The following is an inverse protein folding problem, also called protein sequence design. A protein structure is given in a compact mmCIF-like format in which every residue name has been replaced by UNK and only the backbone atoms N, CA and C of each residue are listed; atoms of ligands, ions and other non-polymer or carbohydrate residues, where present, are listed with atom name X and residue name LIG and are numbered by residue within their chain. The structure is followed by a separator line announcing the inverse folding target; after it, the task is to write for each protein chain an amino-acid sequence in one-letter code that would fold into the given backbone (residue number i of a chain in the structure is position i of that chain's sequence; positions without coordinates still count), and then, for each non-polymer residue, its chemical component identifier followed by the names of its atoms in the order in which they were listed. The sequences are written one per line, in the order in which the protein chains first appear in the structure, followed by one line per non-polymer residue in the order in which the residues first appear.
data_IF_024675340558
#
_entry.id   IF_024675340558
#
_cell.length_a   1.000
_cell.length_b   1.000
_cell.length_c   1.000
_cell.angle_alpha   90.00
_cell.angle_beta   90.00
_cell.angle_gamma   90.00
#
_symmetry.space_group_name_H-M   'P 1'
#
loop_
_entity.id
_entity.type
_entity.pdbx_description
1 polymer ?
#
# COMPACT_ATOMS: atom_id res chain seq x y z
N UNK A 1 0.17 -3.58 -12.78
CA UNK A 1 -0.62 -2.45 -11.60
C UNK A 1 0.84 -1.48 -10.71
N UNK A 2 0.86 -0.36 -10.47
CA UNK A 2 1.55 -0.02 -9.93
C UNK A 2 1.54 0.97 -8.77
N UNK A 3 2.58 1.11 -7.67
CA UNK A 3 1.95 2.15 -6.77
C UNK A 3 2.13 3.35 -7.23
N UNK A 4 1.28 4.66 -7.16
CA UNK A 4 1.99 6.50 -7.43
C UNK A 4 3.11 6.82 -7.30
N UNK A 5 4.43 7.33 -7.54
CA UNK A 5 5.65 6.94 -7.66
C UNK A 5 5.68 8.87 -6.44
N UNK A 6 4.52 9.57 -6.90
CA UNK A 6 4.57 10.70 -6.44
C UNK A 6 3.86 10.86 -5.03
N UNK A 7 4.01 9.96 -4.19
CA UNK A 7 3.23 9.46 -2.87
C UNK A 7 4.31 9.28 -2.42
N UNK A 8 4.76 9.68 -0.81
CA UNK A 8 5.77 9.15 0.48
C UNK A 8 4.83 8.49 1.41
N UNK A 9 5.58 7.29 1.40
CA UNK A 9 5.45 6.34 3.34
C UNK A 9 6.00 7.01 4.36
N UNK A 10 5.98 7.53 5.22
CA UNK A 10 6.29 8.13 6.76
C UNK A 10 5.68 7.32 7.76
N UNK A 11 6.85 7.03 8.40
CA UNK A 11 6.53 6.01 10.18
C UNK A 11 6.71 6.98 11.24
N UNK A 12 5.63 7.64 11.91
CA UNK A 12 5.35 8.55 13.16
C UNK A 12 4.64 7.53 14.19
N UNK A 13 5.69 7.05 14.40
CA UNK A 13 5.51 6.52 15.97
C UNK A 13 4.81 5.10 15.60
N UNK A 14 3.92 4.66 15.90
CA UNK A 14 3.24 3.58 15.42
C UNK A 14 2.39 3.43 14.31
N UNK A 15 2.34 4.77 14.13
CA UNK A 15 1.77 4.67 12.67
C UNK A 15 2.13 4.60 11.28
N UNK A 16 1.98 4.58 10.64
CA UNK A 16 2.48 4.35 9.11
C UNK A 16 1.21 5.31 7.93
N UNK A 17 1.96 6.48 7.45
CA UNK A 17 1.30 7.64 6.77
C UNK A 17 1.78 7.76 5.42
N UNK A 18 0.87 7.62 4.46
CA UNK A 18 0.43 8.05 2.94
C UNK A 18 0.65 9.11 3.04
N UNK A 19 1.69 10.33 2.58
CA UNK A 19 1.45 11.90 2.02
C UNK A 19 1.20 12.22 0.71
N UNK A 20 0.65 12.44 -0.16
CA UNK A 20 0.93 13.65 -1.63
C UNK A 20 1.85 14.95 -1.56
N UNK A 21 2.66 15.10 -2.20
CA UNK A 21 3.28 16.38 -1.81
C UNK A 21 2.40 17.07 -2.55
N UNK A 22 1.96 18.57 -2.10
CA UNK A 22 1.28 19.41 -2.99
C UNK A 22 2.59 20.61 -3.25
N UNK A 23 2.56 21.21 -4.30
CA UNK A 23 3.25 21.75 -4.90
C UNK A 23 3.49 23.46 -3.76
N UNK A 24 2.01 23.79 -3.58
CA UNK A 24 2.00 24.79 -2.25
C UNK A 24 0.74 25.35 -1.46
N UNK A 25 1.26 26.05 -0.79
CA UNK A 25 0.78 26.25 0.64
C UNK A 25 -0.90 25.91 0.59
N UNK A 26 -1.71 25.07 1.40
CA UNK A 26 -2.75 25.34 2.13
C UNK A 26 -3.14 24.06 2.63
N UNK A 27 -2.77 23.10 3.54
CA UNK A 27 -3.49 22.28 4.57
C UNK A 27 -4.69 21.09 4.36
N UNK A 28 -4.31 20.22 2.75
CA UNK A 28 -4.40 19.47 2.32
C UNK A 28 -3.63 17.86 2.38
N UNK A 29 -3.18 17.54 2.30
CA UNK A 29 -1.98 16.04 3.12
C UNK A 29 -3.07 15.15 3.20
N UNK A 30 -4.15 14.40 1.71
CA UNK A 30 -4.55 13.61 2.10
C UNK A 30 -3.45 12.63 2.79
N UNK A 31 -3.60 12.08 3.96
CA UNK A 31 -3.28 11.36 4.85
C UNK A 31 -3.52 10.06 5.24
N UNK A 32 -3.38 8.87 4.00
CA UNK A 32 -3.44 7.38 4.37
C UNK A 32 -2.94 6.88 5.72
N UNK A 33 -3.63 6.44 6.31
CA UNK A 33 -2.98 5.45 7.98
C UNK A 33 -2.81 3.71 7.04
N UNK A 34 -1.84 3.28 7.10
CA UNK A 34 -1.77 2.21 6.82
C UNK A 34 -1.41 1.70 8.18
N UNK A 35 -2.09 0.09 8.32
CA UNK A 35 -1.46 -0.98 8.86
C UNK A 35 -0.10 -1.54 8.95
N UNK A 36 0.70 -1.96 10.04
CA UNK A 36 1.78 -2.60 9.75
C UNK A 36 1.89 -3.61 8.74
N UNK A 37 1.02 -4.33 8.15
CA UNK A 37 0.84 -5.44 6.72
C UNK A 37 1.00 -4.76 5.89
N UNK A 38 0.33 -3.64 5.72
CA UNK A 38 0.32 -2.63 4.15
C UNK A 38 1.15 -2.31 3.90
N UNK A 39 1.85 -1.31 5.48
CA UNK A 39 3.10 -0.77 5.17
C UNK A 39 4.28 -1.09 4.36
N UNK A 40 4.85 -2.69 4.80
CA UNK A 40 5.42 -3.41 4.81
C UNK A 40 5.58 -3.81 3.07
N UNK A 41 3.78 -4.10 2.60
CA UNK A 41 3.79 -4.66 1.18
C UNK A 41 3.92 -3.32 0.57
N UNK A 42 3.44 -1.61 1.08
CA UNK A 42 4.02 -0.85 0.35
C UNK A 42 5.19 -0.49 -0.17
N UNK A 43 6.05 -0.69 0.88
CA UNK A 43 7.51 -0.74 0.78
C UNK A 43 7.93 -1.77 -0.26
N UNK A 44 7.57 -3.12 -0.31
CA UNK A 44 7.90 -4.12 -1.25
C UNK A 44 7.54 -3.47 -2.41
N UNK A 45 6.77 -2.98 -2.53
CA UNK A 45 5.75 -3.11 -3.98
C UNK A 45 6.42 -1.50 -4.50
N UNK A 46 6.64 -0.44 -3.66
CA UNK A 46 7.34 0.38 -4.13
C UNK A 46 8.30 0.51 -5.65
N UNK A 47 7.98 1.25 -6.51
CA UNK A 47 9.36 1.16 -7.73
C UNK A 47 8.66 0.41 -8.37
N UNK A 48 7.91 -1.03 -8.50
CA UNK A 48 8.23 -1.40 -9.30
C UNK A 48 6.45 -2.09 -9.68
N UNK A 49 6.17 -3.31 -11.09
CA UNK A 49 4.58 -3.12 -11.15
C UNK A 49 4.82 -4.39 -10.38
N UNK A 50 3.33 -4.81 -10.05
CA UNK A 50 2.90 -6.18 -9.29
C UNK A 50 1.59 -6.32 -9.63
N UNK A 51 1.38 -7.68 -9.16
CA UNK A 51 -0.02 -8.32 -9.40
C UNK A 51 -0.47 -8.88 -8.05
N UNK A 52 -1.54 -9.34 -7.95
CA UNK A 52 -2.29 -9.43 -6.79
C UNK A 52 -1.83 -10.66 -6.57
N UNK A 53 -1.60 -11.72 -7.22
CA UNK A 53 -0.55 -13.32 -7.14
C UNK A 53 0.82 -12.56 -6.23
N UNK A 54 0.99 -11.84 -6.82
CA UNK A 54 2.35 -11.38 -6.55
C UNK A 54 2.37 -10.88 -4.73
N UNK A 55 1.45 -9.92 -4.14
CA UNK A 55 1.21 -10.14 -3.15
C UNK A 55 0.94 -11.18 -2.37
N UNK A 56 -0.04 -11.84 -2.96
CA UNK A 56 -0.10 -13.19 -2.20
C UNK A 56 0.69 -13.84 -1.95
N UNK A 57 1.54 -14.29 -2.43
CA UNK A 57 2.84 -14.92 -2.49
C UNK A 57 3.89 -13.96 -1.57
N UNK A 58 4.10 -12.60 -1.20
CA UNK A 58 4.93 -12.14 -0.54
C UNK A 58 4.11 -12.03 1.33
N UNK A 59 2.51 -12.31 1.19
CA UNK A 59 1.64 -12.55 2.53
C UNK A 59 2.14 -13.98 2.93
N UNK A 60 1.94 -14.89 2.04
CA UNK A 60 2.41 -16.04 2.51
C UNK A 60 3.72 -16.38 2.72
N UNK A 61 5.03 -15.73 2.28
CA UNK A 61 6.56 -15.85 2.46
C UNK A 61 6.48 -15.14 4.26
N UNK A 62 5.61 -13.96 4.50
CA UNK A 62 5.76 -13.79 5.56
C UNK A 62 4.82 -13.92 6.78
N UNK A 63 3.66 -14.20 6.67
CA UNK A 63 2.79 -14.74 7.89
C UNK A 63 2.18 -16.38 7.11
N UNK A 64 2.57 -16.78 8.26
CA UNK A 64 2.11 -18.13 8.22
C UNK A 64 0.19 -18.38 7.88
N UNK A 65 -0.58 -17.99 7.07
CA UNK A 65 -1.54 -17.80 6.99
C UNK A 65 -2.41 -18.70 5.53
N UNK A 66 -3.20 -19.18 5.77
CA UNK A 66 -3.89 -20.04 4.25
C UNK A 66 -4.00 -19.07 3.05
N UNK A 67 -4.04 -19.78 1.74
CA UNK A 67 -4.08 -19.01 0.58
C UNK A 67 -5.16 -18.47 0.07
N UNK A 68 -5.81 -18.71 0.53
CA UNK A 68 -7.17 -18.53 0.38
C UNK A 68 -7.65 -17.04 1.29
N UNK A 69 -6.73 -16.97 2.30
CA UNK A 69 -7.10 -15.72 3.41
C UNK A 69 -6.25 -15.23 2.96
N UNK A 70 -4.93 -14.49 2.19
CA UNK A 70 -4.38 -14.25 1.30
C UNK A 70 -4.77 -13.69 0.30
N UNK A 71 -5.50 -14.20 -0.18
CA UNK A 71 -5.76 -13.89 -1.55
C UNK A 71 -7.03 -13.13 -1.30
N UNK A 72 -7.75 -13.12 -0.52
CA UNK A 72 -8.81 -12.01 0.17
C UNK A 72 -8.43 -11.13 0.48
N UNK A 73 -7.06 -11.09 1.28
CA UNK A 73 -6.67 -9.81 2.24
C UNK A 73 -5.73 -9.28 1.08
N UNK A 74 -5.12 -9.98 -0.02
CA UNK A 74 -4.35 -8.85 -1.44
C UNK A 74 -5.63 -8.28 -2.15
N UNK A 75 -6.43 -9.23 -2.29
CA UNK A 75 -7.57 -8.22 -3.39
C UNK A 75 -8.28 -7.17 -2.38
N UNK A 76 -8.54 -7.03 -1.24
CA UNK A 76 -8.82 -6.15 -0.40
C UNK A 76 -8.00 -5.08 -0.47
N UNK A 77 -6.93 -5.60 -0.27
CA UNK A 77 -6.01 -4.39 0.00
C UNK A 77 -5.57 -3.32 -1.39
N UNK A 78 -5.53 -4.29 -2.64
CA UNK A 78 -5.52 -3.82 -3.96
C UNK A 78 -6.86 -2.77 -4.30
N UNK A 79 -8.24 -3.34 -3.82
CA UNK A 79 -9.50 -2.25 -4.18
C UNK A 79 -9.33 -1.29 -3.04
N UNK A 80 -9.07 -1.15 -1.88
CA UNK A 80 -8.79 0.23 -0.98
C UNK A 80 -7.70 0.84 -1.67
N UNK A 81 -6.54 0.41 -2.25
CA UNK A 81 -5.68 1.47 -2.62
C UNK A 81 -5.93 2.08 -3.65
N UNK A 82 -7.26 1.52 -4.84
CA UNK A 82 -7.89 1.36 -6.21
C UNK A 82 -8.53 2.78 -5.84
N UNK A 83 -9.95 2.38 -4.54
CA UNK A 83 -10.66 3.80 -4.12
C UNK A 83 -9.90 4.57 -3.71
N UNK A 84 -8.95 4.72 -2.93
CA UNK A 84 -7.64 5.81 -2.59
C UNK A 84 -7.17 6.40 -3.59
N UNK A 85 -7.01 6.03 -4.99
CA UNK A 85 -6.30 6.65 -5.79
C UNK A 85 -4.78 6.41 -5.63
N UNK A 86 -4.22 5.47 -4.77
CA UNK A 86 -3.01 5.19 -4.98
C UNK A 86 -2.06 4.34 -5.42
N UNK A 87 -3.01 3.63 -6.98
CA UNK A 87 -2.66 3.06 -7.60
C UNK A 87 -2.89 4.18 -9.34
N UNK A 88 -1.29 3.50 -9.99
CA UNK A 88 -1.91 3.91 -11.37
C UNK A 88 -1.88 2.86 -12.39
N UNK A 89 -2.07 2.80 -13.23
CA UNK A 89 -2.13 1.80 -14.33
C UNK A 89 -0.47 1.73 -14.87
#
# INVERSE_FOLDING_TARGET
MRLREDLMLRHLGDEYVIIEPEQDMVDMSKVFTLNETAAVLWEALQGKEFSIEAIVEELLSRYNVERDVAEDDARKLVDNFKKQGLLTD
#
